data_IF_291840466961
#
_entry.id   IF_291840466961
#
_cell.length_a   1.000
_cell.length_b   1.000
_cell.length_c   1.000
_cell.angle_alpha   90.00
_cell.angle_beta   90.00
_cell.angle_gamma   90.00
#
_symmetry.space_group_name_H-M   'P 1'
#
loop_
_entity.id
_entity.type
_entity.pdbx_description
1 polymer ?
#
# COMPACT_ATOMS: atom_id res chain seq x y z
N UNK A 1 -13.18 -7.28 17.17
CA UNK A 1 -12.93 -8.09 17.09
C UNK A 1 -11.53 -8.69 17.58
N UNK A 2 -10.80 -10.02 17.92
CA UNK A 2 -9.94 -10.08 18.39
C UNK A 2 -9.06 -10.81 17.43
N UNK A 3 -7.39 -9.93 17.60
CA UNK A 3 -6.65 -10.84 16.84
C UNK A 3 -6.13 -12.18 17.47
N UNK A 4 -6.30 -13.54 17.18
CA UNK A 4 -5.74 -14.26 16.89
C UNK A 4 -4.98 -14.81 17.13
N UNK A 5 -3.95 -15.45 17.65
CA UNK A 5 -2.84 -15.62 17.88
C UNK A 5 -2.48 -17.19 18.82
N UNK A 6 -1.80 -18.26 17.99
CA UNK A 6 -0.64 -19.38 18.93
C UNK A 6 0.48 -19.43 18.21
N UNK A 7 0.94 -20.33 19.19
CA UNK A 7 2.08 -21.83 18.52
C UNK A 7 1.56 -22.84 18.45
N UNK A 8 2.36 -23.72 17.46
CA UNK A 8 2.32 -25.33 17.31
C UNK A 8 3.88 -25.63 17.78
N UNK A 9 3.89 -25.87 18.91
CA UNK A 9 4.96 -26.95 18.85
C UNK A 9 5.29 -27.84 18.15
N UNK A 10 7.28 -27.90 18.12
CA UNK A 10 7.83 -28.96 16.83
C UNK A 10 8.17 -28.45 15.39
N UNK A 11 8.95 -29.33 14.47
CA UNK A 11 9.06 -28.96 13.45
C UNK A 11 8.04 -28.29 12.81
N UNK A 12 7.79 -27.39 12.21
CA UNK A 12 6.76 -27.16 11.00
C UNK A 12 6.47 -28.49 9.86
N UNK A 13 5.46 -28.82 9.49
CA UNK A 13 5.36 -30.05 8.37
C UNK A 13 4.79 -29.28 7.30
N UNK A 14 5.17 -29.72 6.29
CA UNK A 14 4.33 -29.52 4.61
C UNK A 14 3.58 -30.53 4.52
N UNK A 15 2.45 -30.01 4.02
CA UNK A 15 1.14 -30.77 3.64
C UNK A 15 1.92 -32.08 2.54
N UNK A 16 1.62 -33.58 2.77
CA UNK A 16 2.34 -34.08 1.72
C UNK A 16 1.32 -34.53 0.70
N UNK A 17 1.88 -34.95 -0.56
CA UNK A 17 0.47 -34.87 -1.39
C UNK A 17 0.05 -36.55 -1.26
N UNK A 18 -1.39 -36.45 -1.36
CA UNK A 18 -2.08 -37.76 -0.96
C UNK A 18 -1.00 -38.82 -1.85
N UNK A 19 -1.12 -39.89 -1.29
CA UNK A 19 -1.26 -41.84 -1.80
C UNK A 19 -1.77 -42.19 -2.52
N UNK A 20 -1.48 -42.99 -3.63
CA UNK A 20 -2.73 -43.94 -3.92
C UNK A 20 -2.05 -45.56 -3.38
N UNK A 21 -3.60 -45.98 -2.59
CA UNK A 21 -3.37 -47.25 -2.44
C UNK A 21 -4.17 -48.12 -3.56
N UNK A 22 -3.90 -49.78 -4.14
CA UNK A 22 -4.72 -49.79 -4.49
C UNK A 22 -5.12 -51.13 -4.05
N UNK A 23 -6.53 -51.40 -3.52
CA UNK A 23 -7.44 -52.12 -2.41
C UNK A 23 -8.12 -52.96 -3.26
N UNK A 24 -7.75 -54.06 -4.19
CA UNK A 24 -8.46 -54.61 -5.64
C UNK A 24 -8.96 -54.19 -6.52
N UNK A 25 -9.62 -53.28 -7.02
CA UNK A 25 -10.28 -52.70 -8.52
C UNK A 25 -10.75 -51.38 -7.99
N UNK A 26 -10.62 -51.17 -6.64
CA UNK A 26 -10.46 -49.95 -6.08
C UNK A 26 -9.10 -48.84 -5.91
N UNK A 27 -9.18 -47.91 -5.91
CA UNK A 27 -8.11 -47.06 -5.71
C UNK A 27 -8.72 -45.96 -4.71
N UNK A 28 -7.90 -46.19 -3.16
CA UNK A 28 -7.83 -45.49 -2.17
C UNK A 28 -7.12 -44.64 -2.16
N UNK A 29 -7.30 -43.50 -1.64
CA UNK A 29 -6.65 -42.30 -1.40
C UNK A 29 -6.18 -41.85 -0.21
N UNK A 30 -5.62 -41.88 0.15
CA UNK A 30 -4.61 -41.70 1.97
C UNK A 30 -3.56 -40.63 2.38
N UNK A 31 -4.15 -39.78 3.04
CA UNK A 31 -3.40 -38.56 3.55
C UNK A 31 -2.06 -39.05 4.46
N UNK A 32 -0.91 -39.15 4.37
CA UNK A 32 0.48 -39.50 5.03
C UNK A 32 -0.13 -39.49 6.73
N UNK A 33 0.41 -40.40 7.06
CA UNK A 33 0.14 -40.03 8.68
C UNK A 33 1.27 -39.01 9.46
N UNK A 34 1.93 -38.81 9.18
CA UNK A 34 2.74 -37.01 9.49
C UNK A 34 2.17 -36.00 9.57
N UNK A 35 1.04 -35.59 8.32
CA UNK A 35 0.38 -34.37 7.75
C UNK A 35 -0.65 -34.67 8.88
N UNK A 36 -1.45 -35.82 8.58
CA UNK A 36 -2.67 -35.91 9.32
C UNK A 36 -2.56 -35.35 10.69
N UNK A 37 -1.48 -36.04 11.73
CA UNK A 37 -0.65 -35.89 12.39
C UNK A 37 -0.34 -34.37 13.03
N UNK A 38 0.05 -33.36 12.12
CA UNK A 38 0.20 -31.93 12.48
C UNK A 38 -0.64 -30.99 12.22
N UNK A 39 -1.17 -31.80 11.30
CA UNK A 39 -3.20 -30.98 10.88
C UNK A 39 -3.83 -30.71 11.63
N UNK A 40 -3.57 -32.05 12.80
CA UNK A 40 -4.99 -32.12 14.10
C UNK A 40 -4.10 -31.44 15.26
N UNK A 41 -2.61 -31.44 15.21
CA UNK A 41 -2.15 -30.27 16.24
C UNK A 41 -2.25 -28.96 15.74
N UNK A 42 -2.21 -28.59 14.46
CA UNK A 42 -2.47 -27.31 14.29
C UNK A 42 -4.29 -27.07 14.60
N UNK A 43 -5.13 -27.87 14.44
CA UNK A 43 -6.63 -27.62 14.87
C UNK A 43 -6.66 -27.81 16.67
N UNK A 44 -5.94 -28.63 17.00
CA UNK A 44 -6.14 -28.76 18.58
C UNK A 44 -5.78 -27.21 19.26
N UNK A 45 -4.25 -26.71 18.75
CA UNK A 45 -3.88 -25.26 18.95
C UNK A 45 -4.55 -24.26 18.92
N UNK A 46 -5.79 -23.84 17.49
CA UNK A 46 -6.52 -23.09 16.81
C UNK A 46 -7.47 -23.29 17.96
N UNK A 47 -7.98 -23.98 18.31
CA UNK A 47 -9.40 -24.77 19.02
C UNK A 47 -8.86 -24.00 20.79
N UNK A 48 -8.08 -24.00 20.70
CA UNK A 48 -7.46 -23.95 22.37
C UNK A 48 -7.22 -22.14 22.30
N UNK A 49 -6.72 -21.46 21.15
CA UNK A 49 -6.69 -20.01 21.06
C UNK A 49 -7.94 -19.31 20.54
N UNK A 50 -9.16 -19.69 20.21
CA UNK A 50 -10.26 -19.38 20.17
C UNK A 50 -11.68 -19.88 21.23
N UNK A 51 -11.05 -20.43 22.41
CA UNK A 51 -11.47 -20.67 23.52
C UNK A 51 -12.62 -19.50 24.08
N UNK A 52 -12.26 -18.08 23.68
CA UNK A 52 -12.91 -17.04 23.96
C UNK A 52 -13.94 -16.20 23.48
N UNK A 53 -14.09 -17.07 21.76
CA UNK A 53 -14.90 -16.62 20.82
C UNK A 53 -15.65 -17.94 20.58
N UNK A 54 -17.07 -17.99 20.43
CA UNK A 54 -18.04 -19.07 20.05
C UNK A 54 -18.00 -19.37 18.69
N UNK A 55 -17.59 -18.57 17.59
CA UNK A 55 -17.78 -18.35 16.20
C UNK A 55 -16.24 -18.16 15.34
N UNK A 56 -16.14 -18.82 14.29
CA UNK A 56 -14.97 -18.70 13.41
C UNK A 56 -15.20 -16.87 13.19
N UNK A 57 -13.55 -16.52 12.83
CA UNK A 57 -13.80 -14.87 12.31
C UNK A 57 -14.35 -14.59 11.02
N UNK A 58 -15.27 -13.90 10.86
CA UNK A 58 -16.35 -13.31 9.66
C UNK A 58 -15.30 -12.10 8.73
N UNK A 59 -15.23 -12.29 7.50
CA UNK A 59 -14.53 -11.56 7.02
C UNK A 59 -13.22 -11.86 6.43
N UNK A 60 -12.43 -10.86 5.61
CA UNK A 60 -11.52 -10.84 5.20
C UNK A 60 -10.47 -11.23 5.88
N UNK A 61 -9.46 -11.74 6.30
CA UNK A 61 -8.32 -12.20 7.01
C UNK A 61 -6.70 -11.97 6.24
N UNK A 62 -6.03 -11.39 7.42
CA UNK A 62 -4.33 -11.54 7.38
C UNK A 62 -3.70 -12.80 7.75
N UNK A 63 -2.57 -13.36 7.37
CA UNK A 63 -2.23 -14.21 8.35
C UNK A 63 -1.03 -14.23 8.22
N UNK A 64 -0.33 -14.13 9.57
CA UNK A 64 0.79 -13.75 9.60
C UNK A 64 1.12 -15.61 9.99
N UNK A 65 2.40 -16.00 9.64
CA UNK A 65 2.93 -16.78 9.74
C UNK A 65 4.54 -16.92 10.08
N UNK A 66 5.23 -17.69 11.07
CA UNK A 66 6.68 -17.49 11.60
C UNK A 66 7.21 -18.71 11.65
N UNK A 67 7.75 -19.66 10.38
CA UNK A 67 8.51 -20.72 10.44
C UNK A 67 9.40 -20.93 11.43
N UNK A 68 9.74 -21.14 12.66
CA UNK A 68 10.96 -21.54 12.89
C UNK A 68 11.55 -22.83 13.03
N UNK A 69 12.57 -22.89 12.99
CA UNK A 69 13.49 -24.26 12.28
C UNK A 69 14.51 -24.33 13.03
N UNK A 70 14.88 -25.46 13.70
CA UNK A 70 16.00 -25.41 14.28
C UNK A 70 17.43 -26.20 13.48
N UNK A 71 18.73 -24.96 13.64
CA UNK A 71 19.98 -25.39 12.83
C UNK A 71 19.84 -27.02 12.68
N UNK A 72 20.49 -27.52 11.81
CA UNK A 72 21.42 -29.09 11.94
C UNK A 72 22.24 -29.02 13.41
N UNK A 73 22.11 -30.18 13.68
CA UNK A 73 22.91 -30.53 14.94
C UNK A 73 24.98 -30.43 14.37
N UNK A 74 24.94 -31.09 12.76
CA UNK A 74 26.34 -31.11 12.21
C UNK A 74 26.80 -29.78 11.91
N UNK A 75 26.32 -28.73 12.18
CA UNK A 75 26.76 -27.34 11.89
C UNK A 75 27.85 -26.99 13.04
N UNK A 76 28.76 -26.06 12.40
CA UNK A 76 29.56 -25.78 13.47
C UNK A 76 28.77 -24.60 14.06
N UNK A 77 29.07 -24.46 15.60
CA UNK A 77 28.94 -23.19 16.39
C UNK A 77 28.85 -22.20 15.78
N UNK A 78 29.90 -21.71 15.04
CA UNK A 78 29.97 -20.12 14.54
C UNK A 78 28.71 -20.27 13.12
N UNK A 79 28.81 -21.39 12.74
CA UNK A 79 27.56 -21.03 11.57
C UNK A 79 26.02 -21.16 12.23
N UNK A 80 25.78 -22.69 13.59
CA UNK A 80 24.82 -22.00 14.70
C UNK A 80 24.32 -20.47 14.99
N UNK A 81 25.18 -20.03 15.09
CA UNK A 81 25.10 -18.78 16.06
C UNK A 81 24.62 -17.88 14.70
N UNK A 82 25.37 -17.44 13.63
CA UNK A 82 24.73 -16.94 12.43
C UNK A 82 23.51 -17.11 12.11
N UNK A 83 22.99 -18.18 12.27
CA UNK A 83 21.85 -18.74 11.72
C UNK A 83 20.61 -18.66 12.67
N UNK A 84 21.22 -18.32 14.06
CA UNK A 84 20.14 -17.82 15.29
C UNK A 84 19.94 -16.49 15.56
N UNK A 85 20.97 -15.90 14.57
CA UNK A 85 21.46 -14.12 14.96
C UNK A 85 20.40 -13.68 13.43
N UNK A 86 20.17 -14.45 12.09
CA UNK A 86 20.00 -14.17 11.09
C UNK A 86 20.56 -14.12 10.26
N UNK A 87 21.50 -14.19 10.35
CA UNK A 87 22.70 -13.98 9.13
C UNK A 87 22.35 -14.94 8.48
N UNK A 88 22.31 -16.06 8.34
CA UNK A 88 21.96 -17.62 7.63
C UNK A 88 20.43 -17.62 7.64
N UNK A 89 19.84 -18.18 6.58
CA UNK A 89 18.28 -18.48 6.66
C UNK A 89 18.39 -20.22 6.18
N UNK A 90 17.15 -20.26 6.73
CA UNK A 90 16.60 -21.74 6.33
C UNK A 90 16.22 -21.80 4.61
N UNK A 91 16.90 -22.90 3.62
CA UNK A 91 16.51 -23.52 2.31
C UNK A 91 16.07 -24.61 2.49
N UNK A 92 16.58 -25.66 3.25
CA UNK A 92 16.09 -26.89 3.05
C UNK A 92 15.00 -27.28 3.47
N UNK A 93 13.61 -27.93 3.39
CA UNK A 93 12.98 -28.73 3.72
C UNK A 93 12.24 -28.38 5.18
N UNK A 94 11.24 -28.20 5.51
CA UNK A 94 9.97 -28.33 4.29
C UNK A 94 9.55 -26.68 3.53
N UNK A 95 8.73 -27.00 2.53
CA UNK A 95 8.71 -26.04 1.62
C UNK A 95 7.07 -25.00 2.32
N UNK A 96 7.31 -23.51 2.33
CA UNK A 96 6.44 -22.84 2.63
C UNK A 96 5.14 -23.18 2.39
N UNK A 97 5.31 -22.95 1.25
CA UNK A 97 3.71 -23.00 0.10
C UNK A 97 3.01 -24.57 1.31
N UNK A 98 3.57 -25.70 1.52
CA UNK A 98 3.00 -27.05 1.52
C UNK A 98 2.86 -26.52 3.31
N UNK A 99 3.62 -25.86 3.93
CA UNK A 99 3.35 -25.73 5.81
C UNK A 99 2.28 -24.79 5.13
N UNK A 100 2.17 -23.63 4.94
CA UNK A 100 0.53 -22.62 4.84
C UNK A 100 -0.53 -23.70 4.23
N UNK A 101 -0.41 -24.31 3.36
CA UNK A 101 -1.53 -25.31 2.77
C UNK A 101 -2.07 -26.15 4.27
N UNK A 102 -1.21 -26.83 4.96
CA UNK A 102 -1.71 -27.54 6.22
C UNK A 102 -2.16 -26.86 7.19
N UNK A 103 -1.74 -25.74 7.59
CA UNK A 103 -2.08 -25.23 8.52
C UNK A 103 -3.50 -24.24 8.35
N UNK A 104 -3.68 -23.78 6.90
CA UNK A 104 -4.66 -23.02 6.21
C UNK A 104 -5.89 -24.57 6.66
N UNK A 105 -5.96 -25.42 5.70
CA UNK A 105 -6.43 -26.37 6.11
C UNK A 105 -7.25 -26.94 7.24
N UNK A 106 -6.38 -26.98 8.01
CA UNK A 106 -6.39 -27.42 9.29
C UNK A 106 -7.47 -26.19 10.02
N UNK A 107 -7.30 -25.15 9.97
CA UNK A 107 -7.73 -23.84 10.35
C UNK A 107 -9.32 -23.70 9.77
N UNK A 108 -9.45 -24.08 8.64
CA UNK A 108 -10.71 -24.25 7.98
C UNK A 108 -11.82 -24.78 8.78
N UNK A 109 -13.02 -23.92 9.19
CA UNK A 109 -14.54 -23.91 9.54
C UNK A 109 -14.05 -23.98 11.71
N UNK A 110 -12.94 -23.64 11.95
CA UNK A 110 -12.15 -23.64 13.26
C UNK A 110 -11.62 -22.20 13.79
N UNK A 111 -10.99 -21.77 12.76
CA UNK A 111 -10.44 -20.00 12.78
C UNK A 111 -11.23 -19.01 12.08
N UNK A 112 -11.52 -19.41 11.12
CA UNK A 112 -12.87 -18.72 9.75
C UNK A 112 -13.30 -20.32 9.22
N UNK A 113 -14.49 -19.20 8.43
CA UNK A 113 -15.68 -19.84 7.79
C UNK A 113 -14.86 -20.85 6.73
N UNK A 114 -14.05 -20.22 5.89
CA UNK A 114 -13.31 -20.66 4.48
C UNK A 114 -12.36 -20.11 4.24
N UNK A 115 -11.51 -20.70 3.54
CA UNK A 115 -9.55 -20.53 3.51
C UNK A 115 -9.98 -19.53 2.24
N UNK A 116 -10.89 -18.77 1.43
CA UNK A 116 -11.26 -17.88 0.79
C UNK A 116 -11.42 -16.41 1.55
N UNK A 117 -11.48 -16.62 2.41
CA UNK A 117 -11.22 -15.59 3.82
C UNK A 117 -10.24 -15.07 3.94
N UNK A 118 -8.70 -15.72 3.78
CA UNK A 118 -7.54 -15.23 3.94
C UNK A 118 -7.20 -14.60 2.31
N UNK A 119 -6.99 -13.29 2.90
CA UNK A 119 -6.66 -12.02 1.72
C UNK A 119 -5.29 -11.66 1.54
N UNK A 120 -4.74 -11.97 2.86
CA UNK A 120 -3.55 -11.38 2.93
C UNK A 120 -2.53 -12.55 3.42
N UNK A 121 -1.20 -12.51 3.43
CA UNK A 121 0.00 -13.94 3.42
C UNK A 121 1.20 -13.42 3.92
N UNK A 122 1.76 -13.21 5.31
CA UNK A 122 3.16 -13.23 5.55
C UNK A 122 3.75 -14.21 5.82
N UNK A 123 4.58 -14.95 5.04
CA UNK A 123 5.08 -16.21 5.42
C UNK A 123 6.73 -15.72 5.99
N UNK A 124 7.56 -16.39 6.91
CA UNK A 124 8.63 -15.88 7.14
C UNK A 124 9.28 -17.52 7.60
N UNK A 125 10.25 -17.65 7.11
CA UNK A 125 11.07 -18.94 7.45
C UNK A 125 12.47 -19.10 8.33
N UNK A 126 13.08 -18.73 9.06
CA UNK A 126 14.09 -18.53 9.99
C UNK A 126 14.25 -19.59 10.91
N UNK A 127 15.68 -19.71 11.40
CA UNK A 127 16.26 -20.48 12.35
C UNK A 127 16.07 -20.12 13.50
N UNK A 128 16.20 -21.30 14.69
CA UNK A 128 15.72 -20.81 15.73
C UNK A 128 16.57 -21.69 17.27
N UNK A 129 16.24 -21.70 18.27
CA UNK A 129 16.93 -22.73 19.54
C UNK A 129 15.62 -23.49 19.43
N UNK A 130 14.00 -23.45 19.79
CA UNK A 130 13.33 -23.99 19.52
C UNK A 130 12.40 -24.55 17.72
N UNK A 131 12.44 -25.10 17.30
CA UNK A 131 11.35 -25.89 16.28
C UNK A 131 9.65 -25.27 16.45
N UNK A 132 9.00 -24.37 15.96
CA UNK A 132 7.56 -24.15 16.03
C UNK A 132 6.92 -23.33 14.92
N UNK A 133 5.88 -23.43 14.61
CA UNK A 133 5.08 -22.52 14.02
C UNK A 133 4.50 -21.62 14.56
N UNK A 134 4.38 -20.53 14.76
CA UNK A 134 3.44 -19.12 15.17
C UNK A 134 2.83 -18.38 14.19
N UNK A 135 1.67 -19.09 14.36
CA UNK A 135 0.14 -18.20 13.81
C UNK A 135 -0.40 -17.07 14.24
N UNK A 136 -0.49 -15.51 13.57
CA UNK A 136 -1.59 -14.70 14.02
C UNK A 136 -2.36 -14.82 13.22
N UNK A 137 -3.63 -14.35 13.35
CA UNK A 137 -4.47 -14.46 12.44
C UNK A 137 -5.21 -12.39 12.78
N UNK A 138 -5.09 -11.70 11.89
CA UNK A 138 -5.80 -9.85 12.31
C UNK A 138 -6.94 -10.25 11.31
N UNK A 139 -7.77 -10.13 11.45
CA UNK A 139 -9.26 -9.56 10.84
C UNK A 139 -9.05 -8.34 10.25
N UNK A 140 -9.38 -8.42 8.87
CA UNK A 140 -8.82 -7.56 8.24
C UNK A 140 -10.24 -6.45 7.67
N UNK A 141 -10.99 -5.82 9.09
CA UNK A 141 -11.86 -5.45 8.88
C UNK A 141 -11.46 -4.11 8.31
N UNK A 142 -11.71 -3.78 6.92
CA UNK A 142 -11.54 -2.35 6.81
C UNK A 142 -12.97 -1.71 7.38
N UNK A 143 -13.23 -1.37 8.52
CA UNK A 143 -14.46 -0.43 9.05
C UNK A 143 -14.44 0.76 8.02
N UNK A 144 -15.22 0.07 7.30
CA UNK A 144 -15.72 1.51 6.00
C UNK A 144 -15.80 2.72 6.58
N UNK A 145 -16.50 3.24 8.39
CA UNK A 145 -16.52 4.18 8.56
C UNK A 145 -14.97 4.69 9.42
N UNK A 146 -14.45 3.44 9.90
CA UNK A 146 -13.05 4.44 10.34
C UNK A 146 -12.29 4.72 8.89
N UNK A 147 -12.10 3.73 7.72
CA UNK A 147 -11.56 3.78 6.66
C UNK A 147 -12.40 5.41 6.29
N UNK A 148 -13.36 5.58 5.76
CA UNK A 148 -13.95 7.04 5.72
C UNK A 148 -13.44 8.18 6.69
N UNK A 149 -13.54 7.89 7.94
CA UNK A 149 -12.79 8.44 9.00
C UNK A 149 -11.27 8.92 8.30
N UNK A 150 -10.55 8.22 8.52
CA UNK A 150 -9.22 7.88 8.26
C UNK A 150 -8.87 8.79 7.30
N UNK A 151 -9.81 8.97 6.15
CA UNK A 151 -10.07 9.50 4.78
C UNK A 151 -10.77 10.23 5.00
N UNK A 152 -11.23 11.14 5.58
CA UNK A 152 -11.23 12.55 5.79
C UNK A 152 -9.82 13.44 6.69
N UNK A 153 -9.63 12.10 7.70
CA UNK A 153 -9.07 13.13 8.40
C UNK A 153 -7.01 13.15 7.94
N UNK A 154 -7.14 12.10 6.92
CA UNK A 154 -5.86 12.33 6.80
C UNK A 154 -5.56 12.74 5.22
N UNK A 155 -6.96 13.00 4.21
CA UNK A 155 -6.69 12.72 3.12
C UNK A 155 -7.66 14.24 2.61
N UNK A 156 -8.35 14.29 3.15
CA UNK A 156 -10.01 14.88 3.59
C UNK A 156 -10.84 14.60 2.30
N UNK A 157 -11.00 13.20 2.32
CA UNK A 157 -11.89 12.36 0.98
C UNK A 157 -12.56 11.93 1.86
N UNK A 158 -14.20 12.21 1.34
CA UNK A 158 -15.46 11.78 2.38
C UNK A 158 -16.10 10.75 1.13
N UNK A 159 -16.13 9.77 1.22
CA UNK A 159 -16.97 9.03 0.27
C UNK A 159 -18.13 8.49 0.93
N UNK A 160 -19.43 9.04 0.04
CA UNK A 160 -20.94 8.62 0.63
C UNK A 160 -21.60 8.12 -0.75
N UNK A 161 -22.38 7.02 0.00
CA UNK A 161 -23.09 6.30 -1.36
C UNK A 161 -24.44 7.55 -0.96
N UNK A 162 -25.07 7.68 -2.17
CA UNK A 162 -26.28 8.19 -2.63
C UNK A 162 -27.43 8.07 -2.34
N UNK A 163 -27.26 6.43 -1.97
CA UNK A 163 -28.02 5.48 -1.31
C UNK A 163 -28.15 5.61 0.14
N UNK A 164 -27.31 6.08 0.56
CA UNK A 164 -27.31 6.20 1.94
C UNK A 164 -28.70 6.60 2.81
N UNK A 165 -29.15 5.92 3.54
CA UNK A 165 -30.54 5.78 4.26
C UNK A 165 -31.00 6.92 5.44
N UNK A 166 -29.42 7.46 5.66
CA UNK A 166 -29.25 8.37 6.61
C UNK A 166 -28.93 10.24 5.97
N UNK A 167 -29.00 9.86 4.68
CA UNK A 167 -29.26 11.01 4.14
C UNK A 167 -31.27 11.20 3.96
N UNK A 168 -31.22 12.68 4.22
CA UNK A 168 -32.49 12.91 4.11
C UNK A 168 -32.52 13.54 2.30
N UNK A 169 -33.59 13.98 1.80
CA UNK A 169 -33.88 14.06 0.36
C UNK A 169 -33.02 15.40 0.58
N UNK A 170 -32.44 16.35 1.42
CA UNK A 170 -31.56 17.59 1.35
C UNK A 170 -30.57 17.61 0.48
N UNK A 171 -30.35 16.64 2.00
CA UNK A 171 -28.73 15.99 1.88
C UNK A 171 -27.82 15.18 0.49
N UNK A 172 -28.92 14.25 0.74
CA UNK A 172 -28.51 13.92 -0.63
C UNK A 172 -28.25 14.78 -2.00
N UNK A 173 -29.03 15.44 -2.01
CA UNK A 173 -29.20 16.14 -3.42
C UNK A 173 -28.02 17.19 -3.00
N UNK A 174 -27.54 17.76 -1.92
CA UNK A 174 -26.74 18.50 -1.54
C UNK A 174 -25.42 17.58 -1.52
N UNK A 175 -25.34 16.13 -1.23
CA UNK A 175 -24.12 15.69 -1.39
C UNK A 175 -23.81 14.72 -2.68
N UNK A 176 -25.33 15.00 -3.65
CA UNK A 176 -24.86 15.08 -4.85
C UNK A 176 -24.21 16.18 -5.67
N UNK A 177 -24.67 17.69 -5.44
CA UNK A 177 -24.10 18.53 -5.95
C UNK A 177 -22.04 18.54 -5.55
N UNK A 178 -22.12 18.10 -4.17
CA UNK A 178 -20.81 18.21 -3.82
C UNK A 178 -20.25 17.13 -4.20
N UNK A 179 -20.37 15.89 -4.83
CA UNK A 179 -19.83 14.81 -5.69
C UNK A 179 -19.92 15.46 -7.44
N UNK A 180 -21.04 15.93 -7.31
CA UNK A 180 -20.75 16.68 -8.79
C UNK A 180 -20.04 18.06 -9.38
N UNK A 181 -19.34 18.69 -8.06
CA UNK A 181 -18.42 19.33 -7.84
C UNK A 181 -17.06 18.54 -7.62
N UNK A 182 -16.82 17.34 -8.10
CA UNK A 182 -15.42 17.13 -8.27
C UNK A 182 -14.37 18.19 -8.88
N UNK A 183 -13.65 18.55 -7.35
CA UNK A 183 -12.80 19.46 -7.89
C UNK A 183 -11.44 19.11 -8.84
N UNK A 184 -11.39 20.08 -9.94
CA UNK A 184 -10.37 19.33 -10.31
C UNK A 184 -9.02 19.05 -9.69
N UNK A 185 -8.59 19.37 -8.12
CA UNK A 185 -7.57 18.77 -7.57
C UNK A 185 -7.89 17.63 -7.36
N UNK A 186 -9.40 16.76 -6.81
CA UNK A 186 -9.63 15.36 -7.05
C UNK A 186 -9.50 14.46 -8.09
N UNK A 187 -9.83 14.82 -9.01
CA UNK A 187 -9.42 14.47 -10.57
C UNK A 187 -8.05 14.34 -10.95
N UNK A 188 -6.99 15.54 -10.10
CA UNK A 188 -5.40 14.91 -10.40
C UNK A 188 -4.99 13.89 -9.72
N UNK A 189 -5.63 14.08 -8.52
CA UNK A 189 -5.18 12.90 -7.33
C UNK A 189 -5.64 11.74 -7.73
N UNK A 190 -6.81 11.81 -8.44
CA UNK A 190 -7.25 10.31 -9.01
C UNK A 190 -6.21 9.89 -10.35
N UNK A 191 -5.92 11.10 -11.17
CA UNK A 191 -5.15 10.50 -12.15
C UNK A 191 -3.58 10.12 -11.80
N UNK A 192 -2.80 10.71 -11.27
CA UNK A 192 -1.81 10.44 -10.24
C UNK A 192 -1.29 9.09 -9.65
N UNK A 193 -2.38 9.07 -9.15
CA UNK A 193 -2.86 7.42 -8.12
C UNK A 193 -3.08 6.36 -8.84
N UNK A 194 -4.21 6.66 -9.68
CA UNK A 194 -4.64 5.22 -10.41
C UNK A 194 -3.58 4.56 -10.84
N UNK A 195 -2.59 4.70 -11.21
CA UNK A 195 -1.23 4.45 -11.68
C UNK A 195 -1.19 2.94 -10.73
N UNK A 196 -1.46 3.00 -9.55
CA UNK A 196 -1.16 1.85 -8.61
C UNK A 196 -2.07 1.00 -8.04
N UNK A 197 -3.46 1.20 -9.13
CA UNK A 197 -4.68 -0.07 -8.98
C UNK A 197 -4.27 -0.79 -10.17
N UNK A 198 -3.56 -0.71 -11.44
CA UNK A 198 -4.00 -1.38 -12.64
C UNK A 198 -2.78 -2.20 -12.91
N UNK A 199 -1.94 -2.02 -11.83
CA UNK A 199 -1.12 -3.43 -12.24
C UNK A 199 -0.98 -4.41 -10.91
N UNK A 200 -1.97 -5.06 -10.36
CA UNK A 200 -1.69 -5.97 -10.42
C UNK A 200 -3.33 -7.59 -10.71
N UNK A 201 -3.98 -7.26 -11.86
CA UNK A 201 -5.12 -8.14 -12.19
C UNK A 201 -4.64 -8.67 -13.71
N UNK A 202 -4.59 -10.07 -14.00
CA UNK A 202 -4.61 -10.88 -14.91
C UNK A 202 -5.95 -10.26 -15.56
N UNK A 203 -5.53 -10.42 -17.10
CA UNK A 203 -6.63 -9.75 -18.27
C UNK A 203 -7.66 -10.39 -17.88
N UNK A 204 -7.85 -11.93 -17.29
CA UNK A 204 -9.35 -12.51 -17.82
C UNK A 204 -9.91 -12.31 -16.30
N UNK A 205 -9.76 -11.84 -15.40
CA UNK A 205 -10.10 -11.17 -13.97
C UNK A 205 -11.11 -9.56 -14.38
N UNK A 206 -10.13 -9.53 -15.36
CA UNK A 206 -10.67 -7.77 -15.58
C UNK A 206 -11.79 -8.46 -16.64
N UNK A 207 -12.11 -8.90 -17.67
CA UNK A 207 -13.12 -9.52 -18.51
C UNK A 207 -14.62 -9.89 -17.63
N UNK A 208 -13.89 -10.93 -16.58
CA UNK A 208 -15.17 -11.81 -15.71
C UNK A 208 -16.00 -10.98 -14.79
N UNK A 209 -15.37 -9.31 -14.69
CA UNK A 209 -16.28 -8.31 -13.37
C UNK A 209 -17.27 -7.83 -14.20
N UNK A 210 -18.45 -8.04 -13.27
CA UNK A 210 -19.50 -7.22 -13.74
C UNK A 210 -19.30 -5.68 -14.14
N UNK A 211 -19.71 -5.09 -15.59
CA UNK A 211 -19.59 -3.56 -15.60
C UNK A 211 -20.54 -3.27 -14.33
N UNK A 212 -19.74 -2.48 -13.58
CA UNK A 212 -20.44 -1.54 -12.54
C UNK A 212 -21.08 -0.62 -12.89
N UNK A 213 -21.87 -0.26 -13.66
CA UNK A 213 -22.85 1.01 -13.30
C UNK A 213 -22.56 1.46 -14.81
N UNK A 214 -23.51 2.10 -15.15
CA UNK A 214 -24.15 3.19 -16.32
C UNK A 214 -23.63 4.77 -15.78
N UNK A 215 -23.21 5.13 -14.77
CA UNK A 215 -22.81 6.22 -14.05
C UNK A 215 -21.79 6.77 -14.57
N UNK A 216 -21.31 8.07 -14.67
CA UNK A 216 -20.20 8.94 -15.29
C UNK A 216 -19.59 8.41 -14.38
N UNK A 217 -18.09 8.10 -14.53
CA UNK A 217 -17.20 8.29 -13.24
C UNK A 217 -17.65 7.14 -11.88
N UNK A 218 -16.36 6.39 -11.64
CA UNK A 218 -15.02 6.28 -11.80
C UNK A 218 -14.39 5.05 -10.80
N UNK A 219 -14.37 3.98 -11.58
CA UNK A 219 -13.96 2.38 -11.29
C UNK A 219 -14.15 1.52 -12.49
N UNK A 220 -12.94 1.20 -12.87
CA UNK A 220 -12.72 -0.12 -13.77
C UNK A 220 -12.02 0.05 -15.07
N UNK A 221 -12.02 -0.27 -16.22
CA UNK A 221 -11.41 -0.64 -17.61
C UNK A 221 -11.46 0.88 -17.78
N UNK A 222 -12.40 2.03 -17.94
CA UNK A 222 -12.47 3.37 -17.95
C UNK A 222 -12.06 4.21 -17.11
N UNK A 223 -11.58 3.91 -16.10
CA UNK A 223 -11.15 4.51 -15.29
C UNK A 223 -9.36 4.73 -15.53
N UNK A 224 -8.77 3.85 -16.28
CA UNK A 224 -7.42 4.03 -16.33
C UNK A 224 -7.70 4.71 -18.07
N UNK A 225 -8.51 4.57 -18.28
CA UNK A 225 -8.39 6.07 -19.69
C UNK A 225 -8.86 6.98 -19.53
N UNK A 226 -9.52 7.35 -18.32
CA UNK A 226 -9.99 8.93 -17.88
C UNK A 226 -8.64 9.51 -16.93
N UNK A 227 -8.19 8.63 -16.38
CA UNK A 227 -6.45 9.39 -16.04
C UNK A 227 -5.66 9.14 -17.09
N UNK A 228 -5.54 8.27 -18.07
CA UNK A 228 -5.16 8.83 -18.87
C UNK A 228 -5.01 10.10 -19.71
N UNK A 229 -6.55 9.83 -20.02
CA UNK A 229 -6.94 11.78 -20.43
C UNK A 229 -6.60 13.10 -19.44
N UNK A 230 -6.68 12.92 -18.26
CA UNK A 230 -6.74 13.91 -17.43
C UNK A 230 -5.14 13.98 -17.61
N UNK A 231 -4.23 12.89 -17.76
CA UNK A 231 -2.74 12.99 -18.24
C UNK A 231 -2.57 13.90 -19.14
N UNK A 232 -2.85 13.48 -20.02
CA UNK A 232 -2.65 14.26 -21.37
C UNK A 232 -2.93 16.11 -21.45
N UNK A 233 -3.93 15.84 -20.81
CA UNK A 233 -4.48 17.78 -20.19
C UNK A 233 -2.79 18.09 -19.74
N UNK A 234 -2.98 17.47 -18.52
CA UNK A 234 -2.01 18.25 -17.68
C UNK A 234 -0.52 18.56 -18.69
N UNK A 235 -0.16 17.01 -19.27
CA UNK A 235 0.65 17.21 -20.16
C UNK A 235 0.48 18.57 -21.33
N UNK A 236 -0.90 18.78 -21.67
CA UNK A 236 -0.85 20.15 -22.98
C UNK A 236 -0.67 21.30 -21.97
N UNK A 237 -0.65 21.63 -20.68
CA UNK A 237 0.03 22.96 -20.55
C UNK A 237 1.42 23.36 -20.09
N UNK A 238 2.33 22.25 -20.90
CA UNK A 238 3.56 22.15 -20.83
C UNK A 238 4.49 21.94 -19.41
N UNK A 239 5.73 22.02 -19.61
CA UNK A 239 6.57 21.00 -18.65
C UNK A 239 6.67 22.03 -17.51
N UNK A 240 6.56 22.99 -17.44
CA UNK A 240 6.53 24.17 -16.08
C UNK A 240 5.13 23.48 -14.99
N UNK A 241 4.50 23.88 -15.52
CA UNK A 241 3.00 23.49 -14.93
C UNK A 241 2.49 22.27 -14.74
N UNK A 242 2.94 20.96 -15.89
CA UNK A 242 3.04 20.06 -15.35
C UNK A 242 3.62 19.35 -14.09
N UNK A 243 5.07 19.91 -14.40
CA UNK A 243 5.76 19.50 -12.92
C UNK A 243 5.54 20.28 -11.68
N UNK A 244 4.57 21.29 -11.27
CA UNK A 244 3.94 21.77 -10.60
C UNK A 244 2.99 21.18 -10.08
N UNK A 245 2.28 20.75 -11.01
CA UNK A 245 0.90 19.56 -10.29
C UNK A 245 1.89 18.78 -10.12
N UNK A 246 2.42 18.22 -10.64
CA UNK A 246 2.81 16.39 -10.17
C UNK A 246 3.20 16.53 -8.82
N UNK A 247 4.35 17.55 -8.64
CA UNK A 247 4.95 17.62 -7.27
C UNK A 247 4.06 18.06 -6.17
N UNK A 248 2.59 18.12 -6.63
CA UNK A 248 2.13 18.42 -5.57
C UNK A 248 0.88 17.40 -5.08
N UNK A 249 0.39 17.05 -5.98
CA UNK A 249 -0.50 15.79 -5.86
C UNK A 249 0.18 14.60 -5.89
N UNK A 250 1.33 14.31 -6.42
CA UNK A 250 1.94 12.87 -6.73
C UNK A 250 2.91 12.29 -5.18
N UNK A 251 3.13 11.42 -4.67
CA UNK A 251 3.48 10.81 -3.37
C UNK A 251 4.87 11.18 -3.53
N UNK A 252 5.99 11.13 -2.89
CA UNK A 252 7.32 11.44 -2.69
C UNK A 252 8.08 10.04 -3.00
N UNK A 253 7.32 8.98 -2.20
CA UNK A 253 7.89 7.89 -2.35
C UNK A 253 6.52 6.49 -2.38
N UNK A 254 7.13 5.53 -2.99
CA UNK A 254 6.73 4.23 -3.16
C UNK A 254 6.64 3.10 -2.57
N UNK A 255 5.82 2.65 -2.18
CA UNK A 255 5.83 0.98 -1.80
C UNK A 255 6.85 0.51 -2.16
N UNK A 256 8.00 0.01 -1.99
CA UNK A 256 9.01 -0.96 -2.60
C UNK A 256 8.79 -2.66 -2.28
N UNK A 257 7.83 -2.91 -3.27
CA UNK A 257 7.69 -4.97 -2.78
C UNK A 257 9.37 -5.72 -3.11
N UNK A 258 10.35 -4.72 -3.42
CA UNK A 258 11.74 -5.52 -3.82
C UNK A 258 11.81 -6.05 -2.53
N UNK A 259 11.46 -6.33 -1.31
CA UNK A 259 12.07 -7.03 -0.31
C UNK A 259 13.62 -6.72 0.43
N UNK A 260 14.48 -5.73 -0.77
CA UNK A 260 15.55 -5.34 -0.47
C UNK A 260 15.78 -5.01 1.10
N UNK A 261 16.77 -4.91 1.10
CA UNK A 261 17.40 -3.87 2.47
C UNK A 261 17.69 -2.85 2.22
N UNK A 262 17.77 -1.80 0.99
CA UNK A 262 18.47 -1.23 0.52
C UNK A 262 17.19 -0.43 0.23
N UNK A 263 16.00 -0.37 -0.04
CA UNK A 263 14.24 0.41 0.46
C UNK A 263 13.34 0.66 1.50
N UNK A 264 13.81 -0.52 2.64
CA UNK A 264 13.00 -0.39 3.68
C UNK A 264 11.85 -0.23 3.58
N UNK A 265 10.98 -0.89 2.05
CA UNK A 265 10.21 -0.72 1.82
C UNK A 265 9.46 0.26 1.48
N UNK A 266 10.05 1.01 0.76
CA UNK A 266 9.45 2.62 0.23
C UNK A 266 10.83 2.87 -1.05
N UNK A 267 10.82 3.32 -1.74
CA UNK A 267 11.41 3.66 -3.50
C UNK A 267 10.61 4.89 -3.53
N UNK A 268 11.77 5.91 -3.70
CA UNK A 268 11.23 7.05 -4.19
C UNK A 268 10.20 7.41 -5.74
N UNK A 269 9.44 7.66 -5.68
CA UNK A 269 8.67 8.22 -6.79
C UNK A 269 9.35 8.93 -7.74
N UNK A 270 9.92 8.23 -9.27
CA UNK A 270 10.26 9.09 -9.79
C UNK A 270 9.67 10.01 -10.75
N UNK A 271 8.44 9.79 -10.85
CA UNK A 271 7.91 11.44 -11.52
C UNK A 271 7.71 12.37 -10.95
N UNK A 272 7.74 12.48 -9.23
CA UNK A 272 7.62 13.33 -7.76
C UNK A 272 9.28 13.75 -8.06
N UNK A 273 10.93 13.13 -8.30
CA UNK A 273 11.53 13.52 -8.10
C UNK A 273 12.28 14.04 -9.39
N UNK A 274 11.29 13.82 -10.53
CA UNK A 274 11.91 14.88 -11.89
C UNK A 274 11.26 15.98 -11.86
N UNK A 275 9.97 15.95 -11.72
CA UNK A 275 9.42 17.30 -11.25
C UNK A 275 10.27 18.30 -10.29
N UNK A 276 10.61 17.32 -9.33
CA UNK A 276 11.44 18.74 -8.28
C UNK A 276 13.09 18.89 -8.82
N UNK A 277 13.35 18.04 -9.41
CA UNK A 277 14.51 18.29 -10.16
C UNK A 277 13.94 19.82 -11.90
N UNK A 278 13.27 19.22 -12.62
CA UNK A 278 12.53 20.21 -13.05
C UNK A 278 12.31 21.59 -12.91
N UNK A 279 11.91 21.56 -11.95
CA UNK A 279 11.42 23.06 -10.75
C UNK A 279 12.71 23.69 -10.36
N UNK A 280 13.74 23.03 -9.76
CA UNK A 280 15.21 23.16 -9.17
C UNK A 280 15.80 23.82 -10.45
N UNK A 281 16.17 23.27 -11.48
CA UNK A 281 16.47 23.53 -12.79
C UNK A 281 15.81 25.42 -13.17
N UNK A 282 14.47 25.39 -13.06
CA UNK A 282 13.53 26.33 -13.12
C UNK A 282 13.68 27.39 -12.08
N UNK A 283 14.04 26.74 -10.65
CA UNK A 283 14.69 28.17 -9.52
C UNK A 283 15.63 28.14 -9.56
N UNK A 284 16.83 27.88 -10.30
CA UNK A 284 17.90 28.25 -10.78
C UNK A 284 18.49 29.41 -11.61
N UNK A 285 17.62 29.30 -13.09
CA UNK A 285 17.72 30.10 -13.73
C UNK A 285 16.65 31.38 -13.63
N UNK A 286 15.73 31.06 -12.58
CA UNK A 286 14.59 32.35 -12.04
C UNK A 286 14.82 33.25 -10.79
N UNK A 287 13.86 32.44 -10.07
CA UNK A 287 13.91 32.87 -8.66
C UNK A 287 15.30 33.44 -7.73
N UNK A 288 15.95 31.96 -8.28
CA UNK A 288 17.61 31.99 -7.11
C UNK A 288 18.33 32.43 -7.77
N UNK A 289 18.01 32.46 -9.20
CA UNK A 289 19.26 33.77 -10.32
C UNK A 289 20.11 34.76 -9.31
N UNK A 290 21.59 34.80 -9.32
CA UNK A 290 22.31 35.79 -8.67
C UNK A 290 22.52 35.43 -6.78
N UNK A 291 21.70 34.23 -6.41
CA UNK A 291 21.87 33.75 -5.28
C UNK A 291 23.33 32.80 -4.82
N UNK A 292 23.54 32.88 -3.58
CA UNK A 292 24.64 31.89 -3.36
C UNK A 292 23.76 30.75 -3.08
N UNK A 293 23.11 30.18 -3.71
CA UNK A 293 22.14 28.92 -3.45
C UNK A 293 22.99 27.73 -4.40
N UNK A 294 23.36 26.87 -3.38
CA UNK A 294 23.78 25.57 -4.20
C UNK A 294 22.90 24.54 -4.55
N UNK A 295 23.15 23.75 -5.49
CA UNK A 295 21.89 22.98 -5.95
C UNK A 295 21.48 22.45 -4.87
N UNK A 296 21.48 21.35 -4.23
CA UNK A 296 21.38 20.99 -3.18
C UNK A 296 20.26 21.73 -1.94
N UNK A 297 20.78 22.84 -1.50
CA UNK A 297 20.05 24.09 -1.22
C UNK A 297 18.78 24.35 -1.92
N UNK A 298 18.76 24.50 -3.30
CA UNK A 298 18.18 24.67 -4.19
C UNK A 298 16.75 23.85 -4.23
N UNK A 299 17.10 22.39 -4.47
CA UNK A 299 16.45 20.89 -4.05
C UNK A 299 15.62 20.96 -2.88
N UNK A 300 16.24 21.54 -1.92
CA UNK A 300 15.24 21.82 -0.35
C UNK A 300 14.74 22.62 -0.24
N UNK A 301 15.22 23.64 -0.91
CA UNK A 301 14.04 24.80 -0.66
C UNK A 301 12.45 23.97 -1.77
N UNK A 302 12.67 24.35 -3.33
CA UNK A 302 11.83 23.18 -3.65
C UNK A 302 11.18 22.11 -3.16
N UNK A 303 11.88 20.86 -2.67
CA UNK A 303 10.87 20.18 -1.87
C UNK A 303 10.17 20.66 -1.04
N UNK A 304 10.41 21.66 0.36
CA UNK A 304 10.10 22.45 1.24
C UNK A 304 9.07 22.39 0.73
N UNK A 305 8.90 23.20 -0.60
CA UNK A 305 7.47 24.39 -1.16
C UNK A 305 6.49 23.35 -1.06
N UNK A 306 6.49 22.13 -1.55
CA UNK A 306 5.69 21.04 -1.69
C UNK A 306 5.28 20.04 -0.52
N UNK A 307 6.01 19.99 0.65
CA UNK A 307 6.08 19.58 2.10
C UNK A 307 4.77 19.67 2.21
N UNK A 308 4.18 18.74 3.05
CA UNK A 308 2.87 18.88 4.11
C UNK A 308 3.14 19.81 5.39
N UNK A 309 3.13 20.01 6.18
CA UNK A 309 2.94 20.69 7.19
C UNK A 309 3.94 19.70 8.60
N UNK A 310 3.66 18.13 8.21
CA UNK A 310 4.57 17.73 9.23
C UNK A 310 5.96 17.47 8.57
N UNK A 311 6.14 16.71 7.45
CA UNK A 311 7.05 16.97 6.79
C UNK A 311 8.19 17.97 6.35
N UNK A 312 7.34 19.66 6.69
CA UNK A 312 8.63 20.23 6.07
C UNK A 312 9.52 20.75 6.81
N UNK A 313 10.87 20.64 6.67
CA UNK A 313 12.19 21.29 7.54
C UNK A 313 11.98 22.62 7.36
N UNK A 314 11.84 23.19 8.65
CA UNK A 314 12.41 24.66 9.23
C UNK A 314 13.42 25.32 8.56
N UNK A 315 13.11 26.71 8.82
CA UNK A 315 14.33 27.55 7.92
C UNK A 315 15.31 27.40 8.68
N UNK A 316 15.35 27.70 10.04
CA UNK A 316 15.90 27.25 11.22
C UNK A 316 17.24 26.14 10.96
N UNK A 317 16.80 24.11 10.61
CA UNK A 317 17.26 23.32 10.12
C UNK A 317 18.22 23.59 9.06
N UNK A 318 17.48 24.27 7.64
CA UNK A 318 18.60 24.52 6.33
C UNK A 318 19.65 25.24 6.48
N UNK A 319 19.55 26.60 7.70
CA UNK A 319 20.37 27.20 7.94
C UNK A 319 21.68 26.97 8.74
N UNK A 320 21.71 25.64 9.66
CA UNK A 320 22.29 25.24 10.76
C UNK A 320 22.82 24.28 9.49
N UNK A 321 22.14 23.21 8.23
CA UNK A 321 22.62 22.16 7.45
C UNK A 321 23.57 23.05 6.27
N UNK A 322 22.83 24.67 5.81
CA UNK A 322 24.01 24.91 5.22
C UNK A 322 24.92 25.81 5.45
N UNK A 323 25.53 25.70 7.28
CA UNK A 323 25.82 27.06 7.35
C UNK A 323 25.76 28.72 7.00
N UNK A 324 24.27 28.86 7.52
CA UNK A 324 24.16 30.56 6.53
C UNK A 324 23.38 30.73 7.39
N UNK A 325 23.04 32.49 7.56
CA UNK A 325 22.47 32.92 8.47
C UNK A 325 20.62 32.97 7.83
N UNK A 326 19.94 32.56 8.94
CA UNK A 326 18.98 32.16 8.64
C UNK A 326 17.93 33.31 7.81
N UNK A 327 18.27 34.51 8.10
CA UNK A 327 17.93 36.00 7.35
C UNK A 327 17.91 35.29 5.60
N UNK A 328 19.29 34.75 5.30
CA UNK A 328 19.34 34.58 4.15
C UNK A 328 18.92 33.52 3.32
N UNK A 329 18.48 32.65 4.71
CA UNK A 329 18.04 31.60 3.96
C UNK A 329 16.08 31.81 3.47
N UNK A 330 15.80 32.22 4.66
CA UNK A 330 14.50 33.21 4.46
C UNK A 330 14.37 34.01 3.45
N UNK A 331 15.48 34.87 3.21
CA UNK A 331 15.42 35.52 1.54
C UNK A 331 14.95 35.04 0.44
N UNK A 332 16.16 33.76 0.34
CA UNK A 332 15.92 33.00 -1.09
C UNK A 332 14.57 32.30 -1.01
N UNK A 333 13.98 31.79 -0.05
CA UNK A 333 12.62 31.06 -0.14
C UNK A 333 11.81 31.72 0.06
N UNK A 334 11.87 33.07 0.68
CA UNK A 334 11.21 34.08 0.20
C UNK A 334 10.50 33.69 -1.08
N UNK A 335 11.64 34.55 -1.91
CA UNK A 335 11.90 34.84 -3.82
C UNK A 335 11.29 33.45 -4.33
N UNK A 336 11.67 32.19 -3.83
CA UNK A 336 11.26 30.84 -4.58
C UNK A 336 9.37 31.00 -4.40
N UNK A 337 9.06 31.07 -3.40
CA UNK A 337 7.80 30.53 -2.26
C UNK A 337 6.97 31.66 -3.47
N UNK A 338 7.12 33.00 -3.53
CA UNK A 338 6.30 34.00 -4.07
C UNK A 338 5.70 33.60 -5.86
N UNK A 339 7.05 33.06 -6.26
CA UNK A 339 7.21 32.95 -7.77
C UNK A 339 6.45 31.51 -8.22
N UNK A 340 6.63 30.57 -6.83
CA UNK A 340 6.12 29.56 -6.97
C UNK A 340 4.63 29.21 -7.10
N UNK A 341 3.99 29.93 -5.96
CA UNK A 341 2.36 30.04 -5.86
C UNK A 341 2.05 30.77 -7.25
N UNK A 342 2.68 31.59 -7.69
CA UNK A 342 1.90 32.64 -9.07
C UNK A 342 2.01 31.65 -9.87
N UNK A 343 2.89 30.66 -10.23
CA UNK A 343 2.61 29.60 -11.07
C UNK A 343 1.80 29.00 -10.59
N UNK A 344 1.99 28.54 -9.77
CA UNK A 344 1.06 27.19 -9.04
C UNK A 344 -0.54 27.28 -9.55
N UNK A 345 -0.87 28.44 -8.72
CA UNK A 345 -2.44 29.00 -9.02
C UNK A 345 -2.49 29.22 -10.74
N UNK A 346 -1.52 29.56 -11.55
CA UNK A 346 -2.03 29.81 -13.08
C UNK A 346 -2.41 28.27 -13.72
N UNK A 347 -1.47 27.55 -13.06
CA UNK A 347 -1.63 26.15 -13.49
C UNK A 347 -2.27 25.20 -12.90
N UNK A 348 -2.41 25.42 -11.75
CA UNK A 348 -4.08 25.01 -11.62
C UNK A 348 -5.50 25.65 -12.29
N UNK A 349 -5.73 26.67 -12.54
CA UNK A 349 -6.56 27.58 -13.09
C UNK A 349 -6.96 27.13 -14.53
N UNK A 350 -5.55 26.93 -15.52
CA UNK A 350 -5.39 26.48 -16.62
C UNK A 350 -5.90 24.97 -16.77
N UNK A 351 -5.44 23.81 -15.88
CA UNK A 351 -6.28 22.83 -16.22
C UNK A 351 -7.39 22.58 -15.42
N UNK A 352 -8.41 23.32 -14.39
CA UNK A 352 -9.23 23.27 -13.68
C UNK A 352 -10.58 23.93 -15.62
N UNK A 353 -9.92 25.08 -16.34
CA UNK A 353 -10.17 25.37 -17.21
C UNK A 353 -10.84 23.92 -18.11
N UNK A 354 -9.46 23.48 -18.26
CA UNK A 354 -9.20 22.47 -19.13
C UNK A 354 -10.16 21.10 -19.08
N UNK A 355 -10.07 20.52 -17.87
CA UNK A 355 -11.12 19.61 -17.28
C UNK A 355 -12.63 19.81 -17.54
N UNK A 356 -12.76 20.83 -17.11
CA UNK A 356 -14.22 21.82 -17.35
C UNK A 356 -14.95 21.67 -19.04
N UNK A 357 -13.87 21.60 -19.92
CA UNK A 357 -14.33 21.89 -21.30
C UNK A 357 -14.60 20.28 -21.37
N UNK A 358 -13.65 19.18 -20.90
CA UNK A 358 -13.82 17.61 -21.39
C UNK A 358 -15.31 17.35 -20.25
N UNK A 359 -15.28 18.01 -19.57
CA UNK A 359 -16.63 17.63 -19.05
C UNK A 359 -16.09 16.79 -17.93
N UNK A 360 -15.27 16.65 -17.49
CA UNK A 360 -15.02 15.91 -15.93
C UNK A 360 -14.97 16.65 -14.79
N UNK A 361 -14.98 18.08 -14.91
CA UNK A 361 -15.60 18.43 -13.58
C UNK A 361 -16.93 18.94 -14.18
N UNK A 362 -17.60 19.75 -13.15
CA UNK A 362 -19.08 20.15 -13.77
C UNK A 362 -19.24 21.67 -13.83
N UNK A 363 -19.66 22.44 -14.98
CA UNK A 363 -19.94 24.02 -15.20
C UNK A 363 -20.70 24.28 -13.76
N UNK A 364 -20.51 25.11 -13.26
CA UNK A 364 -20.58 25.94 -12.09
C UNK A 364 -22.28 26.47 -12.44
#
# INVERSE_FOLDING_TARGET
MTVVAFSIPGTPVGKGRPKFARRGNHVTTYTPEKTASYENLVKVKALEAMQGQQQPIDGPVCLELTLLVTPPASWSKKKTADALCGFVFPTSKPDIDNVLKGICDAMNEVVFRDDKQVCDVHIVKRYAEIAEARVKLIPETMDAEKVKRDGWNEQKILVVSLDDRRLDIIDREFVKQMGERLSAYSALVFAFNVSRQCYDRPVMNRLASPAIGSGKGLAGLDGAAQAGMIRSEVKALGKLAESMLIARISPRSEPCSCRSACCGGSRTNTEWFDAIGALTEYAKNGALAGTNANGMMRQDYVARYFAMRDQRVSLERLAEKYDLNRQTVGAHYGKLSKVFKEIESRAQNAIEDKLREIGVVGAE
#
